data_IF_966488506824
#
_entry.id   IF_966488506824
#
_cell.length_a   1.000
_cell.length_b   1.000
_cell.length_c   1.000
_cell.angle_alpha   90.00
_cell.angle_beta   90.00
_cell.angle_gamma   90.00
#
_symmetry.space_group_name_H-M   'P 1'
#
loop_
_entity.id
_entity.type
_entity.pdbx_description
1 polymer ?
#
# COMPACT_ATOMS: atom_id res chain seq x y z
N UNK A 1 -20.89 35.69 8.64
CA UNK A 1 -21.14 35.34 7.41
C UNK A 1 -21.97 35.61 6.40
N UNK A 2 -21.26 35.68 5.17
CA UNK A 2 -22.33 35.62 3.79
C UNK A 2 -23.55 34.95 3.84
N UNK A 3 -24.89 35.08 3.87
CA UNK A 3 -25.81 34.34 4.04
C UNK A 3 -25.95 33.70 2.16
N UNK A 4 -25.82 32.77 1.65
CA UNK A 4 -26.13 32.22 0.10
C UNK A 4 -27.39 31.39 0.35
N UNK A 5 -28.21 31.71 -0.69
CA UNK A 5 -29.48 30.80 -0.88
C UNK A 5 -28.79 29.50 -1.47
N UNK A 6 -29.50 28.77 -1.19
CA UNK A 6 -29.28 27.20 -1.59
C UNK A 6 -28.95 27.07 -3.29
N UNK A 7 -30.24 27.59 -3.95
CA UNK A 7 -30.09 27.62 -5.36
C UNK A 7 -28.57 28.42 -5.66
N UNK A 8 -28.04 29.55 -5.16
CA UNK A 8 -26.83 30.24 -5.40
C UNK A 8 -25.78 29.20 -5.63
N UNK A 9 -25.56 28.29 -4.13
CA UNK A 9 -25.12 26.84 -4.23
C UNK A 9 -25.26 26.54 -5.12
N UNK A 10 -26.40 25.69 -5.53
CA UNK A 10 -26.11 24.64 -6.52
C UNK A 10 -25.87 25.15 -7.90
N UNK A 11 -25.72 26.44 -7.96
CA UNK A 11 -25.57 27.31 -9.56
C UNK A 11 -23.70 26.68 -9.23
N UNK A 12 -23.20 27.36 -8.22
CA UNK A 12 -21.11 27.28 -8.02
C UNK A 12 -21.19 26.30 -8.26
N UNK A 13 -21.85 25.22 -7.18
CA UNK A 13 -21.07 23.75 -7.74
C UNK A 13 -21.64 23.17 -9.08
N UNK A 14 -22.66 23.32 -9.47
CA UNK A 14 -22.68 23.27 -11.12
C UNK A 14 -21.72 23.58 -12.01
N UNK A 15 -21.19 24.98 -11.58
CA UNK A 15 -19.97 25.36 -12.51
C UNK A 15 -18.40 23.91 -12.44
N UNK A 16 -18.28 23.54 -11.44
CA UNK A 16 -17.52 22.43 -11.15
C UNK A 16 -17.54 21.50 -11.79
N UNK A 17 -18.79 20.97 -12.60
CA UNK A 17 -19.07 19.58 -12.87
C UNK A 17 -19.24 20.31 -14.55
N UNK A 18 -19.15 19.09 -15.49
CA UNK A 18 -19.29 18.94 -17.27
C UNK A 18 -20.61 19.91 -16.90
N UNK A 19 -20.80 20.50 -18.43
CA UNK A 19 -19.48 20.72 -19.51
C UNK A 19 -18.52 21.61 -18.92
N UNK A 20 -18.72 22.30 -18.10
CA UNK A 20 -17.63 23.34 -17.65
C UNK A 20 -16.31 23.03 -16.47
N UNK A 21 -16.68 22.32 -15.98
CA UNK A 21 -15.47 21.61 -15.28
C UNK A 21 -14.51 22.24 -14.62
N UNK A 22 -15.14 23.31 -14.47
CA UNK A 22 -13.91 24.72 -13.87
C UNK A 22 -13.50 24.52 -12.68
N UNK A 23 -12.29 24.82 -12.21
CA UNK A 23 -11.70 24.73 -11.07
C UNK A 23 -12.20 25.29 -10.10
N UNK A 24 -12.17 25.28 -8.67
CA UNK A 24 -12.78 25.71 -7.50
C UNK A 24 -11.73 27.47 -7.36
N UNK A 25 -11.12 27.48 -8.12
CA UNK A 25 -10.40 28.86 -7.77
C UNK A 25 -10.51 29.88 -8.57
N UNK A 26 -11.05 29.48 -9.99
CA UNK A 26 -11.94 29.78 -10.92
C UNK A 26 -13.34 30.51 -10.80
N UNK A 27 -14.29 29.53 -9.94
CA UNK A 27 -15.38 30.08 -9.29
C UNK A 27 -15.52 30.72 -8.49
N UNK A 28 -14.28 31.08 -7.59
CA UNK A 28 -14.32 31.95 -6.28
C UNK A 28 -13.17 33.33 -7.23
N UNK A 29 -12.83 33.33 -8.11
CA UNK A 29 -12.56 34.84 -8.48
C UNK A 29 -13.67 35.26 -9.16
N UNK A 30 -13.95 34.68 -10.27
CA UNK A 30 -15.58 34.93 -11.15
C UNK A 30 -16.23 35.37 -10.32
N UNK A 31 -16.69 34.40 -9.01
CA UNK A 31 -18.34 34.99 -8.54
C UNK A 31 -18.38 35.23 -7.07
N UNK A 32 -16.84 35.71 -6.73
CA UNK A 32 -16.52 36.72 -5.33
C UNK A 32 -16.84 35.47 -4.49
N UNK A 33 -16.50 34.59 -4.40
CA UNK A 33 -17.22 33.32 -3.38
C UNK A 33 -15.37 32.70 -2.63
N UNK A 34 -15.16 32.89 -1.60
CA UNK A 34 -14.27 32.20 -1.03
C UNK A 34 -14.13 30.42 -0.72
N UNK A 35 -12.80 30.48 -1.62
CA UNK A 35 -12.50 28.91 -1.94
C UNK A 35 -12.76 27.87 -0.69
N UNK A 36 -12.80 28.40 0.41
CA UNK A 36 -13.06 27.71 1.73
C UNK A 36 -14.67 27.10 1.39
N UNK A 37 -15.25 28.25 1.18
CA UNK A 37 -16.59 27.68 1.13
C UNK A 37 -17.56 27.11 0.13
N UNK A 38 -16.77 27.13 -1.08
CA UNK A 38 -16.80 26.60 -2.10
C UNK A 38 -16.75 25.00 -1.86
N UNK A 39 -15.43 24.57 -0.46
CA UNK A 39 -15.07 23.31 -0.29
C UNK A 39 -15.74 23.08 0.56
N UNK A 40 -16.28 23.60 1.48
CA UNK A 40 -17.00 22.95 2.39
C UNK A 40 -18.68 22.67 2.23
N UNK A 41 -19.05 22.99 0.90
CA UNK A 41 -20.36 23.16 0.43
C UNK A 41 -20.39 21.69 -0.77
N UNK A 42 -19.23 21.61 -1.01
CA UNK A 42 -19.03 20.38 -1.84
C UNK A 42 -18.67 19.14 -1.20
N UNK A 43 -17.78 19.39 0.05
CA UNK A 43 -18.25 18.26 1.18
C UNK A 43 -19.64 18.17 1.40
N UNK A 44 -20.46 19.41 1.94
CA UNK A 44 -21.99 18.82 2.44
C UNK A 44 -22.67 18.25 1.53
N UNK A 45 -22.70 19.13 -0.36
CA UNK A 45 -23.11 17.72 -0.92
C UNK A 45 -22.79 16.72 -1.35
N UNK A 46 -21.40 15.28 -0.46
CA UNK A 46 -21.39 14.81 -0.78
C UNK A 46 -22.18 13.71 0.31
N UNK A 47 -22.41 14.56 1.41
CA UNK A 47 -22.47 14.02 3.05
C UNK A 47 -24.07 13.74 2.26
N UNK A 48 -24.58 14.60 1.73
CA UNK A 48 -26.37 14.79 1.96
C UNK A 48 -26.47 13.68 0.52
N UNK A 49 -25.33 12.72 -0.08
CA UNK A 49 -26.51 11.95 -0.98
C UNK A 49 -26.40 12.09 -2.35
N UNK A 50 -26.32 13.86 -2.57
CA UNK A 50 -26.06 14.29 -4.05
C UNK A 50 -24.61 13.96 -4.43
N UNK A 51 -24.48 12.75 -4.96
CA UNK A 51 -23.34 12.53 -5.54
C UNK A 51 -22.69 13.72 -7.09
N UNK A 52 -22.06 14.59 -7.01
CA UNK A 52 -21.58 15.17 -7.88
C UNK A 52 -20.47 14.32 -8.44
N UNK A 53 -21.17 13.27 -8.88
CA UNK A 53 -20.03 12.40 -9.42
C UNK A 53 -18.73 13.14 -10.52
N UNK A 54 -18.08 13.83 -9.93
CA UNK A 54 -16.33 14.13 -10.53
C UNK A 54 -15.34 13.99 -9.41
N UNK A 55 -15.62 12.54 -9.40
CA UNK A 55 -14.15 11.98 -8.87
C UNK A 55 -13.64 11.52 -10.59
N UNK A 56 -13.20 12.98 -10.82
CA UNK A 56 -12.18 11.87 -12.26
C UNK A 56 -10.79 11.48 -10.42
N UNK A 57 -11.02 10.28 -10.68
CA UNK A 57 -10.18 9.64 -9.96
C UNK A 57 -8.71 9.53 -10.22
N UNK A 58 -8.10 10.59 -9.41
CA UNK A 58 -6.70 10.98 -9.33
C UNK A 58 -5.82 9.18 -9.56
N UNK A 59 -5.29 9.10 -10.24
CA UNK A 59 -4.34 7.53 -10.72
C UNK A 59 -4.23 6.94 -9.45
N UNK A 60 -3.98 7.23 -8.57
CA UNK A 60 -4.01 6.59 -7.32
C UNK A 60 -5.27 5.89 -6.43
N UNK A 61 -6.29 5.88 -6.51
CA UNK A 61 -7.68 5.65 -6.27
C UNK A 61 -8.32 4.50 -7.37
N UNK A 62 -7.50 4.22 -8.14
CA UNK A 62 -7.86 2.85 -9.20
C UNK A 62 -7.39 1.54 -8.26
N UNK A 63 -8.34 0.27 -8.32
CA UNK A 63 -8.43 -0.86 -7.47
C UNK A 63 -7.38 -1.75 -8.95
N UNK A 64 -6.69 -2.63 -8.31
CA UNK A 64 -6.13 -3.68 -9.64
C UNK A 64 -6.87 -4.49 -10.26
N UNK A 65 -8.14 -4.94 -9.81
CA UNK A 65 -9.06 -5.07 -11.20
C UNK A 65 -9.75 -4.36 -11.68
N UNK A 66 -10.04 -3.30 -11.28
CA UNK A 66 -10.49 -1.83 -11.97
C UNK A 66 -9.52 -1.61 -13.12
N UNK A 67 -8.27 -1.57 -12.70
CA UNK A 67 -6.59 -1.15 -14.21
C UNK A 67 -7.02 -2.12 -14.55
N UNK A 68 -7.07 -3.21 -14.32
CA UNK A 68 -6.85 -4.83 -15.22
C UNK A 68 -8.14 -4.67 -16.54
N UNK A 69 -9.82 -4.12 -16.01
CA UNK A 69 -10.75 -4.17 -16.78
C UNK A 69 -10.14 -3.50 -17.70
N UNK A 70 -10.23 -1.81 -17.79
CA UNK A 70 -9.95 -0.80 -18.30
C UNK A 70 -8.51 -1.27 -19.48
N UNK A 71 -7.43 -2.30 -19.15
CA UNK A 71 -6.80 -2.56 -19.43
C UNK A 71 -7.30 -3.71 -21.00
N UNK A 72 -8.28 -4.51 -20.48
CA UNK A 72 -9.00 -5.24 -21.25
C UNK A 72 -9.89 -4.65 -22.51
N UNK A 73 -10.58 -4.03 -21.59
CA UNK A 73 -11.30 -2.87 -22.36
C UNK A 73 -10.35 -1.69 -23.99
N UNK A 74 -9.88 -1.26 -23.85
CA UNK A 74 -8.79 -0.73 -24.24
C UNK A 74 -8.07 -1.63 -25.10
N UNK A 75 -7.93 -3.25 -25.09
CA UNK A 75 -7.12 -3.63 -26.24
C UNK A 75 -7.35 -4.05 -27.10
N UNK A 76 -8.61 -4.14 -27.71
CA UNK A 76 -9.24 -3.83 -29.46
C UNK A 76 -9.38 -2.66 -29.51
N UNK A 77 -9.32 -1.31 -29.30
CA UNK A 77 -9.75 -0.17 -29.75
C UNK A 77 -8.68 0.56 -30.08
N UNK A 78 -8.77 1.55 -31.03
CA UNK A 78 -7.86 1.99 -31.84
C UNK A 78 -7.32 3.33 -31.16
N UNK A 79 -6.25 4.05 -31.81
CA UNK A 79 -5.62 5.07 -30.86
C UNK A 79 -6.39 6.69 -30.39
N UNK A 80 -7.02 6.76 -31.66
CA UNK A 80 -8.61 7.58 -31.59
C UNK A 80 -9.52 6.89 -30.54
N UNK A 81 -9.92 6.18 -30.57
CA UNK A 81 -10.90 5.54 -29.75
C UNK A 81 -10.36 5.47 -28.08
N UNK A 82 -9.04 5.25 -28.10
CA UNK A 82 -8.68 5.41 -26.83
C UNK A 82 -8.17 6.78 -26.63
N UNK A 83 -8.09 7.54 -26.99
CA UNK A 83 -7.92 8.46 -26.56
C UNK A 83 -9.39 9.49 -26.18
N UNK A 84 -10.24 8.98 -26.56
CA UNK A 84 -11.69 9.35 -26.46
C UNK A 84 -11.86 8.56 -24.70
N UNK A 85 -12.02 7.19 -25.18
CA UNK A 85 -12.00 6.51 -24.08
C UNK A 85 -11.32 7.53 -22.78
N UNK A 86 -10.14 7.89 -22.63
CA UNK A 86 -9.45 8.52 -21.90
C UNK A 86 -10.20 9.72 -21.35
N UNK A 87 -10.25 10.16 -21.86
CA UNK A 87 -11.08 11.70 -21.54
C UNK A 87 -12.70 11.54 -21.76
N UNK A 88 -13.32 10.54 -21.08
CA UNK A 88 -14.51 9.78 -20.58
C UNK A 88 -14.15 9.80 -19.12
N UNK A 89 -13.20 8.97 -19.13
CA UNK A 89 -12.93 8.45 -17.82
C UNK A 89 -11.67 8.84 -17.08
N UNK A 90 -10.98 10.28 -17.73
CA UNK A 90 -10.61 11.02 -16.99
C UNK A 90 -8.87 10.29 -16.42
N UNK A 91 -8.27 9.19 -17.83
CA UNK A 91 -7.18 8.82 -17.79
C UNK A 91 -6.24 8.76 -18.98
N UNK A 92 -5.41 8.88 -18.68
CA UNK A 92 -4.13 8.98 -19.50
C UNK A 92 -3.93 7.64 -20.51
N UNK A 93 -3.45 7.79 -21.86
CA UNK A 93 -2.73 6.74 -22.64
C UNK A 93 -1.46 5.87 -22.33
N UNK A 94 -1.24 7.00 -21.55
CA UNK A 94 0.43 6.58 -20.91
C UNK A 94 0.12 5.98 -19.25
N UNK A 95 -0.77 5.73 -19.35
CA UNK A 95 -1.31 5.57 -17.92
C UNK A 95 -1.73 3.72 -18.33
N UNK A 96 -2.66 3.91 -19.18
CA UNK A 96 -3.12 2.53 -19.81
C UNK A 96 -1.80 1.42 -20.38
N UNK A 97 -1.28 1.88 -21.01
CA UNK A 97 0.44 1.74 -21.31
C UNK A 97 1.13 0.86 -20.25
N UNK A 98 1.40 1.77 -19.38
CA UNK A 98 2.23 1.08 -17.97
C UNK A 98 1.46 0.47 -17.16
N UNK A 99 0.11 -0.02 -16.97
CA UNK A 99 -0.49 -0.76 -16.63
C UNK A 99 -0.44 -1.92 -17.51
N UNK A 100 -0.38 -2.21 -18.69
CA UNK A 100 -0.25 -2.95 -19.59
C UNK A 100 1.07 -3.56 -19.57
N UNK A 101 1.91 -2.98 -19.87
CA UNK A 101 3.40 -3.94 -19.56
C UNK A 101 3.77 -3.92 -17.69
N UNK A 102 3.26 -3.47 -16.93
CA UNK A 102 2.85 -3.97 -15.40
C UNK A 102 2.59 -5.18 -15.35
N UNK A 103 1.36 -5.72 -16.41
CA UNK A 103 1.02 -6.71 -16.00
C UNK A 103 1.61 -7.89 -17.10
N UNK A 104 2.32 -7.87 -17.94
CA UNK A 104 3.34 -8.52 -18.64
C UNK A 104 4.27 -8.73 -17.76
N UNK A 105 4.77 -7.53 -17.69
CA UNK A 105 6.09 -7.67 -16.31
C UNK A 105 5.79 -8.19 -15.34
N UNK A 106 4.28 -8.24 -14.39
CA UNK A 106 4.27 -9.02 -13.23
C UNK A 106 4.57 -10.41 -13.48
N UNK A 107 3.81 -11.20 -14.54
CA UNK A 107 4.06 -12.72 -15.16
C UNK A 107 5.27 -12.95 -15.34
N UNK A 108 6.46 -12.38 -16.19
CA UNK A 108 7.87 -12.59 -15.86
C UNK A 108 8.32 -13.05 -14.72
N UNK A 109 8.11 -11.55 -13.59
CA UNK A 109 8.99 -11.65 -12.59
C UNK A 109 8.47 -12.79 -11.62
N UNK A 110 7.19 -12.83 -11.72
CA UNK A 110 6.66 -13.85 -10.78
C UNK A 110 7.40 -15.58 -11.04
N UNK A 111 7.59 -15.35 -12.38
CA UNK A 111 8.54 -17.14 -12.80
C UNK A 111 9.77 -17.10 -12.24
N UNK A 112 10.67 -15.44 -12.47
CA UNK A 112 11.90 -15.15 -11.96
C UNK A 112 12.25 -15.64 -10.86
N UNK A 113 11.22 -14.45 -9.98
CA UNK A 113 11.60 -14.19 -8.17
C UNK A 113 11.00 -15.46 -7.89
N UNK A 114 9.77 -16.31 -7.88
CA UNK A 114 9.37 -17.28 -7.57
C UNK A 114 10.74 -18.66 -7.46
N UNK A 115 11.43 -18.39 -8.35
CA UNK A 115 13.46 -19.89 -8.73
C UNK A 115 13.73 -19.25 -7.69
N UNK A 116 14.16 -17.54 -7.47
CA UNK A 116 14.87 -17.11 -6.48
C UNK A 116 14.57 -17.42 -4.68
N UNK A 117 13.52 -17.19 -4.65
CA UNK A 117 13.24 -16.93 -3.76
C UNK A 117 12.80 -18.91 -2.85
N UNK A 118 12.66 -19.44 -3.87
CA UNK A 118 12.39 -21.21 -3.40
C UNK A 118 13.95 -21.76 -3.06
N UNK A 119 15.17 -20.95 -3.70
CA UNK A 119 16.46 -21.57 -4.17
C UNK A 119 17.23 -21.01 -2.04
N UNK A 120 16.56 -19.43 -2.36
CA UNK A 120 17.30 -18.73 -1.30
C UNK A 120 16.32 -19.31 0.32
N UNK A 121 15.13 -20.04 0.24
CA UNK A 121 14.64 -20.77 1.10
C UNK A 121 14.85 -21.92 1.58
N UNK A 122 15.22 -22.52 0.71
CA UNK A 122 16.41 -23.87 0.60
C UNK A 122 17.68 -23.51 1.12
N UNK A 123 18.55 -22.51 0.76
CA UNK A 123 19.97 -22.17 1.51
C UNK A 123 19.29 -21.58 3.00
N UNK A 124 18.15 -20.97 3.23
CA UNK A 124 17.96 -20.60 4.70
C UNK A 124 17.61 -21.54 5.55
N UNK A 125 16.85 -22.51 4.93
CA UNK A 125 16.67 -23.87 5.75
C UNK A 125 17.90 -24.82 5.98
N UNK A 126 18.56 -25.26 5.05
CA UNK A 126 19.99 -25.31 5.38
C UNK A 126 20.85 -25.04 6.61
N UNK A 127 20.87 -23.24 6.44
CA UNK A 127 21.80 -22.84 7.50
C UNK A 127 20.71 -23.09 8.89
N UNK A 128 19.02 -22.85 8.99
CA UNK A 128 18.77 -22.68 10.36
C UNK A 128 19.07 -24.30 10.73
N UNK A 129 18.99 -25.27 10.18
CA UNK A 129 19.38 -26.97 10.63
C UNK A 129 20.75 -26.98 10.88
N UNK A 130 21.53 -26.26 10.49
CA UNK A 130 23.26 -26.43 10.55
C UNK A 130 23.14 -25.69 12.35
N UNK A 131 23.29 -24.22 12.20
CA UNK A 131 22.59 -23.70 13.52
C UNK A 131 22.03 -24.10 14.43
N UNK A 132 20.78 -24.52 13.74
CA UNK A 132 20.42 -25.67 15.14
C UNK A 132 21.19 -26.52 15.76
N UNK A 133 21.64 -27.38 14.99
CA UNK A 133 22.54 -28.78 15.35
C UNK A 133 23.93 -28.46 16.09
N UNK A 134 24.65 -26.97 15.82
CA UNK A 134 25.64 -26.12 16.89
C UNK A 134 25.12 -25.54 17.89
N UNK A 135 23.89 -25.27 18.18
CA UNK A 135 23.29 -24.85 19.07
C UNK A 135 22.82 -25.93 19.89
N UNK A 136 22.56 -27.12 19.66
CA UNK A 136 22.24 -28.25 20.60
C UNK A 136 23.49 -28.78 21.30
N UNK A 137 24.68 -29.05 20.50
CA UNK A 137 26.13 -29.19 20.65
C UNK A 137 26.55 -28.43 22.00
N UNK A 138 26.20 -26.95 21.67
CA UNK A 138 26.95 -26.24 22.75
C UNK A 138 26.08 -26.24 23.83
N UNK A 139 24.43 -26.35 24.16
CA UNK A 139 23.73 -26.28 25.32
C UNK A 139 24.43 -27.80 25.85
N UNK A 140 24.72 -28.76 25.34
CA UNK A 140 24.94 -30.25 25.95
C UNK A 140 26.03 -30.36 26.53
N UNK A 141 27.32 -29.25 25.99
CA UNK A 141 28.39 -29.24 26.92
C UNK A 141 28.34 -28.34 27.66
N UNK A 142 27.34 -27.58 27.25
CA UNK A 142 27.29 -26.47 28.79
C UNK A 142 26.37 -27.39 30.33
N UNK A 143 25.61 -27.85 29.39
CA UNK A 143 24.66 -28.85 30.63
C UNK A 143 25.92 -30.13 31.41
N UNK A 144 26.66 -30.21 30.80
CA UNK A 144 27.89 -31.11 30.74
C UNK A 144 28.71 -30.60 32.32
N UNK A 145 28.98 -29.13 31.82
CA UNK A 145 29.59 -28.25 32.85
C UNK A 145 29.63 -27.85 34.22
N UNK A 146 27.84 -27.74 33.59
CA UNK A 146 26.52 -27.39 34.50
C UNK A 146 26.71 -28.45 35.85
N UNK A 147 26.60 -29.64 35.32
CA UNK A 147 26.41 -30.69 35.79
C UNK A 147 27.77 -31.71 36.68
N UNK A 148 28.92 -31.25 36.33
CA UNK A 148 30.02 -31.25 36.62
C UNK A 148 30.36 -30.30 37.96
N UNK A 149 29.66 -28.72 37.84
CA UNK A 149 30.05 -28.20 38.74
C UNK A 149 29.13 -28.27 39.83
N UNK A 150 28.04 -28.71 39.67
CA UNK A 150 26.98 -29.24 41.00
C UNK A 150 27.42 -30.44 41.43
N UNK A 151 28.12 -31.23 40.70
CA UNK A 151 28.62 -32.53 41.39
C UNK A 151 29.86 -32.07 42.25
N UNK A 152 31.04 -31.52 41.98
CA UNK A 152 32.17 -30.90 42.78
C UNK A 152 31.46 -29.68 44.08
N UNK A 153 30.25 -29.31 43.92
CA UNK A 153 30.06 -28.41 45.10
C UNK A 153 29.63 -29.31 45.50
N UNK A 154 28.21 -30.65 45.45
CA UNK A 154 28.28 -31.30 46.50
C UNK A 154 29.13 -32.35 46.57
N UNK A 155 30.22 -32.76 46.42
CA UNK A 155 31.23 -33.26 46.88
C UNK A 155 31.96 -32.31 48.19
N UNK A 156 32.18 -30.95 47.57
CA UNK A 156 33.04 -30.07 49.02
C UNK A 156 32.46 -29.93 50.18
N UNK A 157 30.77 -29.74 49.69
CA UNK A 157 29.99 -29.96 51.09
C UNK A 157 29.69 -31.08 51.68
N UNK A 158 30.07 -32.08 51.46
CA UNK A 158 30.27 -33.50 51.89
C UNK A 158 31.39 -33.34 52.82
N UNK A 159 32.22 -32.95 52.07
CA UNK A 159 33.97 -32.99 52.74
C UNK A 159 34.17 -31.51 53.58
N UNK A 160 33.02 -31.15 53.74
CA UNK A 160 33.21 -29.58 54.71
C UNK A 160 34.78 -28.57 54.33
N UNK A 161 34.61 -28.65 53.15
CA UNK A 161 35.90 -27.99 52.06
C UNK A 161 34.95 -27.00 51.94
N UNK A 162 33.98 -26.31 52.35
CA UNK A 162 33.60 -24.72 52.23
C UNK A 162 34.63 -23.95 52.70
N UNK A 163 35.31 -23.97 51.35
CA UNK A 163 36.07 -22.69 51.64
C UNK A 163 35.33 -21.11 51.81
N UNK A 164 34.93 -20.78 53.31
CA UNK A 164 35.80 -19.63 53.73
C UNK A 164 36.48 -19.07 53.26
N UNK A 165 36.95 -18.64 52.10
CA UNK A 165 38.18 -17.36 51.83
C UNK A 165 38.10 -17.22 50.22
N UNK A 166 37.23 -16.12 49.98
CA UNK A 166 37.70 -15.07 48.75
C UNK A 166 36.78 -15.79 47.09
#
# INVERSE_FOLDING_TARGET
MPYYSPERKAALLKMLLPPLSLSMAEVARREGVSDMSLANWRRKARSEGNAVSENIPSAQNWTAEAQFAVVLETAGLSEIELAEYCRRKGLYPEQIKAWRQACINGQKADKAQQKDDREQARKDKKRIQELERELRRKDKALAETAALLVLRKKLNDYWGIDNEDN
#
